data_IF_978181510337
#
_entry.id   IF_978181510337
#
_cell.length_a   1.000
_cell.length_b   1.000
_cell.length_c   1.000
_cell.angle_alpha   90.00
_cell.angle_beta   90.00
_cell.angle_gamma   90.00
#
_symmetry.space_group_name_H-M   'P 1'
#
loop_
_entity.id
_entity.type
_entity.pdbx_description
1 polymer ?
#
# COMPACT_ATOMS: atom_id res chain seq x y z
N UNK A 1 -28.17 45.21 15.95
CA UNK A 1 -29.59 44.53 16.20
C UNK A 1 -29.47 43.13 15.76
N UNK A 2 -30.06 42.03 16.81
CA UNK A 2 -30.20 40.84 16.86
C UNK A 2 -31.51 40.80 16.23
N UNK A 3 -32.25 40.03 15.09
CA UNK A 3 -33.06 40.01 14.82
C UNK A 3 -33.28 38.15 14.28
N UNK A 4 -33.87 37.26 14.98
CA UNK A 4 -34.33 36.21 14.92
C UNK A 4 -35.61 35.82 13.90
N UNK A 5 -35.42 34.49 12.89
CA UNK A 5 -36.22 34.04 12.28
C UNK A 5 -36.33 32.45 12.73
N UNK A 6 -36.51 31.84 13.08
CA UNK A 6 -36.54 30.42 13.94
C UNK A 6 -38.07 30.21 12.27
N UNK A 7 -37.38 28.82 12.24
CA UNK A 7 -38.93 28.02 11.18
C UNK A 7 -37.91 26.55 11.17
N UNK A 8 -39.12 26.26 12.13
CA UNK A 8 -39.09 24.81 12.48
C UNK A 8 -39.71 23.86 10.89
N UNK A 9 -39.17 22.86 10.76
CA UNK A 9 -39.69 21.80 10.23
C UNK A 9 -40.05 21.47 8.77
N UNK A 10 -39.13 20.43 8.27
CA UNK A 10 -39.39 19.24 7.35
C UNK A 10 -38.35 18.33 7.38
N UNK A 11 -38.56 17.17 7.89
CA UNK A 11 -38.25 15.78 7.64
C UNK A 11 -38.04 15.10 6.54
N UNK A 12 -37.04 14.88 6.31
CA UNK A 12 -36.25 14.29 5.40
C UNK A 12 -34.89 13.31 5.14
N UNK A 13 -35.06 12.32 4.27
CA UNK A 13 -33.70 11.29 5.05
C UNK A 13 -32.70 11.74 3.98
N UNK A 14 -31.59 10.91 4.92
CA UNK A 14 -30.00 10.75 4.25
C UNK A 14 -28.98 11.28 4.73
N UNK A 15 -28.36 10.22 5.14
CA UNK A 15 -27.10 10.38 6.01
C UNK A 15 -25.91 11.48 5.15
N UNK A 16 -25.67 12.72 5.64
CA UNK A 16 -24.89 13.48 5.36
C UNK A 16 -23.36 12.91 6.11
N UNK A 17 -22.79 12.14 5.57
CA UNK A 17 -21.20 11.96 5.96
C UNK A 17 -20.77 13.35 5.79
N UNK A 18 -20.45 14.09 6.68
CA UNK A 18 -19.14 15.18 7.11
C UNK A 18 -18.35 14.29 6.77
N UNK A 19 -17.16 14.34 5.87
CA UNK A 19 -16.01 13.81 5.64
C UNK A 19 -15.31 15.08 6.68
N UNK A 20 -14.77 14.73 7.78
CA UNK A 20 -14.26 15.31 8.57
C UNK A 20 -12.47 15.53 7.65
N UNK A 21 -12.58 16.74 6.64
CA UNK A 21 -11.51 17.24 6.06
C UNK A 21 -10.46 17.59 8.00
N UNK A 22 -9.30 16.56 7.59
CA UNK A 22 -8.62 16.86 8.70
C UNK A 22 -7.59 18.08 8.37
N UNK A 23 -7.73 18.98 8.78
CA UNK A 23 -6.39 20.30 8.40
C UNK A 23 -5.01 19.66 8.73
N UNK A 24 -4.66 20.08 7.50
CA UNK A 24 -3.41 19.82 7.63
C UNK A 24 -2.38 18.37 6.41
N UNK A 25 -3.30 17.79 5.88
CA UNK A 25 -3.36 17.17 4.78
C UNK A 25 -3.49 18.44 3.07
N UNK A 26 -2.23 19.53 3.42
CA UNK A 26 -2.71 19.78 1.91
C UNK A 26 -2.01 18.18 1.08
N UNK A 27 -2.58 18.21 -0.05
CA UNK A 27 -2.63 17.08 -1.17
C UNK A 27 -1.30 17.44 -1.29
N UNK A 28 0.10 16.86 -1.23
CA UNK A 28 1.41 16.64 -1.63
C UNK A 28 0.83 15.47 -2.51
N UNK A 29 0.43 15.97 -4.05
CA UNK A 29 0.47 15.42 -5.29
C UNK A 29 1.05 14.67 -5.13
N UNK A 30 1.27 13.63 -5.25
CA UNK A 30 2.20 12.42 -5.45
C UNK A 30 3.18 12.26 -6.91
N UNK A 31 4.35 12.63 -7.03
CA UNK A 31 4.79 13.02 -7.85
C UNK A 31 4.23 11.81 -8.95
N UNK A 32 4.62 12.45 -10.03
CA UNK A 32 3.44 11.44 -10.87
C UNK A 32 4.24 10.14 -11.53
N UNK A 33 5.92 9.98 -11.67
CA UNK A 33 6.69 8.88 -11.54
C UNK A 33 6.30 8.29 -10.89
N UNK A 34 6.14 8.52 -9.58
CA UNK A 34 5.91 7.38 -8.03
C UNK A 34 4.63 6.62 -8.75
N UNK A 35 3.79 7.63 -8.78
CA UNK A 35 2.42 6.85 -9.42
C UNK A 35 2.59 5.88 -10.37
N UNK A 36 3.70 6.20 -11.38
CA UNK A 36 3.54 5.44 -12.52
C UNK A 36 4.78 3.88 -11.86
N UNK A 37 5.32 4.58 -11.64
CA UNK A 37 6.37 3.21 -10.31
C UNK A 37 5.61 2.20 -10.27
N UNK A 38 4.41 2.43 -8.90
CA UNK A 38 3.98 1.33 -8.45
C UNK A 38 2.70 1.26 -9.20
N UNK A 39 2.53 1.92 -10.67
CA UNK A 39 1.02 1.46 -11.37
C UNK A 39 1.87 0.16 -12.23
N UNK A 40 3.31 0.21 -12.29
CA UNK A 40 3.78 -1.26 -13.21
C UNK A 40 4.12 -2.25 -12.37
N UNK A 41 3.65 -3.50 -12.97
CA UNK A 41 3.44 -4.57 -12.89
C UNK A 41 4.37 -5.70 -13.37
N UNK A 42 6.04 -5.20 -12.58
CA UNK A 42 6.94 -5.86 -13.37
C UNK A 42 6.81 -7.66 -12.60
N UNK A 43 7.23 -8.68 -13.65
CA UNK A 43 7.13 -10.12 -13.44
C UNK A 43 8.35 -10.29 -12.65
N UNK A 44 8.99 -9.31 -11.96
CA UNK A 44 10.46 -9.35 -11.42
C UNK A 44 9.95 -8.08 -10.28
N UNK A 45 11.66 -7.66 -10.05
CA UNK A 45 11.99 -6.39 -9.15
C UNK A 45 12.39 -5.07 -9.86
N UNK A 46 11.73 -3.89 -10.28
CA UNK A 46 11.97 -2.65 -10.26
C UNK A 46 12.49 -1.86 -9.17
N UNK A 47 13.68 -1.72 -9.37
CA UNK A 47 14.82 -0.94 -8.19
C UNK A 47 15.15 0.53 -8.97
N UNK A 48 14.74 1.56 -8.01
CA UNK A 48 15.26 2.98 -8.27
C UNK A 48 16.22 3.35 -7.00
N UNK A 49 17.24 3.86 -7.51
CA UNK A 49 17.77 4.64 -6.34
C UNK A 49 18.00 6.34 -6.84
N UNK A 50 17.82 6.70 -5.51
CA UNK A 50 16.71 8.17 -5.74
C UNK A 50 17.96 8.87 -4.82
N UNK A 51 18.50 10.01 -5.16
CA UNK A 51 19.21 10.96 -4.23
C UNK A 51 18.31 11.95 -3.94
N UNK A 52 18.27 12.14 -2.53
CA UNK A 52 17.36 12.79 -1.57
C UNK A 52 18.23 14.47 -1.62
N UNK A 53 17.26 15.17 -1.63
CA UNK A 53 18.04 17.01 -1.50
C UNK A 53 18.03 17.32 0.38
N UNK A 54 18.47 18.26 0.49
CA UNK A 54 18.63 18.67 1.44
C UNK A 54 19.22 17.94 3.04
N UNK A 55 20.21 17.38 2.25
CA UNK A 55 21.25 16.50 3.02
C UNK A 55 20.96 14.86 3.57
N UNK A 56 19.65 14.41 2.99
CA UNK A 56 18.82 13.40 3.89
C UNK A 56 19.47 12.33 2.98
N UNK A 57 20.52 12.21 2.51
CA UNK A 57 21.26 10.52 1.73
C UNK A 57 20.59 10.36 0.19
N UNK A 58 20.75 8.95 0.45
CA UNK A 58 20.17 8.31 -0.42
C UNK A 58 19.17 7.38 -0.20
N UNK A 59 18.13 7.30 -0.79
CA UNK A 59 16.69 6.11 -0.82
C UNK A 59 17.05 5.26 -2.20
N UNK A 60 16.48 4.08 -1.56
CA UNK A 60 16.18 3.21 -2.49
C UNK A 60 14.60 2.72 -2.65
N UNK A 61 13.92 2.75 -3.32
CA UNK A 61 12.24 2.34 -4.03
C UNK A 61 12.83 1.38 -4.63
N UNK A 62 11.21 -0.16 -4.05
CA UNK A 62 11.81 -1.22 -4.89
C UNK A 62 10.18 -1.51 -5.12
N UNK A 63 9.95 -1.73 -6.30
CA UNK A 63 8.47 -2.61 -6.77
C UNK A 63 8.55 -4.10 -7.33
N UNK A 64 7.49 -4.47 -6.77
CA UNK A 64 7.23 -5.54 -7.57
C UNK A 64 5.98 -6.33 -8.29
N UNK A 65 5.56 -7.18 -8.86
CA UNK A 65 4.02 -7.83 -8.88
C UNK A 65 4.43 -9.32 -9.20
N UNK A 66 4.22 -9.79 -7.81
CA UNK A 66 4.27 -11.15 -7.83
C UNK A 66 3.34 -12.61 -8.58
N UNK A 67 3.93 -13.89 -8.81
CA UNK A 67 2.71 -14.17 -9.69
C UNK A 67 1.41 -14.81 -8.90
N UNK A 68 0.26 -15.00 -9.23
CA UNK A 68 -0.63 -15.18 -8.93
C UNK A 68 -0.64 -16.76 -8.85
N UNK A 69 -1.85 -17.17 -7.34
CA UNK A 69 -1.96 -18.93 -7.30
C UNK A 69 -0.27 -19.07 -7.08
N UNK A 70 0.22 -18.82 -6.37
CA UNK A 70 1.58 -19.32 -6.31
C UNK A 70 3.04 -19.36 -5.01
N UNK A 71 3.21 -20.32 -4.51
CA UNK A 71 4.27 -20.04 -3.79
C UNK A 71 5.36 -19.55 -3.94
N UNK A 72 5.25 -18.07 -3.27
CA UNK A 72 6.38 -16.95 -3.85
C UNK A 72 7.60 -16.99 -2.69
N UNK A 73 7.56 -17.91 -1.77
CA UNK A 73 8.54 -17.72 -0.78
C UNK A 73 10.02 -17.16 -0.79
N UNK A 74 10.66 -18.36 -1.92
CA UNK A 74 12.27 -18.22 -1.98
C UNK A 74 11.64 -16.44 -2.75
N UNK A 75 11.30 -15.93 -3.48
CA UNK A 75 11.27 -15.04 -4.15
C UNK A 75 11.19 -13.81 -3.30
N UNK A 76 10.34 -13.87 -1.80
CA UNK A 76 10.62 -13.13 -0.27
C UNK A 76 11.41 -13.19 -0.22
N UNK A 77 12.50 -14.41 0.03
CA UNK A 77 13.62 -13.84 0.59
C UNK A 77 14.44 -13.70 -0.07
N UNK A 78 14.66 -14.01 -0.99
CA UNK A 78 15.45 -13.02 -2.53
C UNK A 78 15.42 -11.73 -2.39
N UNK A 79 14.12 -11.23 -2.36
CA UNK A 79 13.73 -9.66 -1.76
C UNK A 79 14.09 -8.75 -0.63
N UNK A 80 14.13 -9.64 0.13
CA UNK A 80 14.66 -9.54 1.77
C UNK A 80 16.05 -9.55 1.59
N UNK A 81 16.61 -10.19 1.47
CA UNK A 81 18.12 -10.16 0.83
C UNK A 81 18.79 -8.68 0.47
N UNK A 82 17.92 -8.56 -0.97
CA UNK A 82 18.60 -7.11 -2.00
C UNK A 82 17.88 -5.82 -0.59
N UNK A 83 16.89 -5.63 -0.10
CA UNK A 83 16.58 -4.85 1.20
C UNK A 83 17.41 -4.41 1.55
N UNK A 84 17.88 -5.54 2.13
CA UNK A 84 19.00 -5.41 3.41
C UNK A 84 20.60 -4.95 2.83
N UNK A 85 21.04 -5.44 1.38
CA UNK A 85 22.05 -4.91 0.91
C UNK A 85 21.73 -3.25 1.03
N UNK A 86 20.89 -2.71 -0.14
CA UNK A 86 20.26 -1.41 -0.60
C UNK A 86 20.47 -0.87 1.06
N UNK A 87 19.82 -1.56 2.56
CA UNK A 87 19.78 -0.23 3.51
C UNK A 87 21.30 -0.14 4.06
N UNK A 88 22.21 -1.05 3.05
CA UNK A 88 23.71 -0.62 4.09
C UNK A 88 24.11 0.41 3.28
N UNK A 89 23.10 1.63 2.39
CA UNK A 89 23.45 2.72 1.59
C UNK A 89 22.84 3.86 1.75
N UNK A 90 21.55 3.49 2.87
CA UNK A 90 20.25 4.64 2.90
C UNK A 90 18.89 3.77 3.23
N UNK A 91 18.50 4.71 3.24
CA UNK A 91 16.70 4.32 2.93
C UNK A 91 16.20 3.43 2.32
N UNK A 92 15.80 2.28 2.54
CA UNK A 92 14.40 1.85 1.56
C UNK A 92 12.72 1.58 1.91
N UNK A 93 12.56 1.89 0.76
CA UNK A 93 11.01 1.24 0.58
C UNK A 93 10.86 0.40 -0.64
N UNK A 94 9.95 -0.36 -0.09
CA UNK A 94 9.86 -1.12 -1.13
C UNK A 94 8.28 -1.20 -0.86
N UNK A 95 7.12 -1.91 -1.98
CA UNK A 95 5.84 -2.08 -1.99
C UNK A 95 5.66 -2.81 -3.03
N UNK A 96 4.42 -3.51 -3.33
CA UNK A 96 3.67 -4.19 -4.23
C UNK A 96 2.83 -5.00 -4.43
N UNK A 97 2.29 -5.48 -4.86
CA UNK A 97 1.21 -6.79 -5.36
C UNK A 97 1.99 -8.12 -5.24
N UNK A 98 2.10 -8.32 -4.15
CA UNK A 98 2.49 -9.77 -3.29
C UNK A 98 2.29 -10.84 -3.55
N UNK A 99 0.41 -10.59 -4.18
CA UNK A 99 0.05 -11.75 -4.23
C UNK A 99 0.02 -13.12 -3.41
N UNK A 100 -0.04 -12.64 -2.02
CA UNK A 100 -0.09 -14.30 -1.22
C UNK A 100 -1.17 -14.69 -1.15
N UNK A 101 -0.99 -16.08 -0.94
CA UNK A 101 -1.89 -17.23 -0.96
C UNK A 101 -3.08 -16.92 0.30
N UNK A 102 -4.46 -17.65 -0.14
CA UNK A 102 -5.35 -17.71 0.83
C UNK A 102 -5.04 -18.57 2.37
N UNK A 103 -4.20 -19.04 2.46
CA UNK A 103 -3.53 -19.97 3.26
C UNK A 103 -2.05 -20.76 2.86
N UNK A 104 -1.09 -20.37 3.91
CA UNK A 104 -1.37 -19.52 5.38
C UNK A 104 -1.68 -18.03 5.26
N UNK A 105 -1.88 -17.99 6.71
CA UNK A 105 -2.57 -16.48 6.93
C UNK A 105 -1.22 -15.70 6.74
N UNK A 106 -1.31 -14.45 6.19
CA UNK A 106 -0.50 -13.28 5.66
C UNK A 106 0.70 -12.96 6.31
N UNK A 107 0.31 -12.88 7.73
CA UNK A 107 2.12 -13.01 8.52
C UNK A 107 3.34 -13.98 8.47
N UNK A 108 2.36 -15.32 8.09
CA UNK A 108 3.35 -16.45 7.94
C UNK A 108 3.79 -16.40 6.57
N UNK A 109 3.26 -15.77 5.35
CA UNK A 109 3.85 -15.84 3.84
C UNK A 109 4.72 -14.72 4.04
N UNK A 110 5.08 -13.59 4.58
CA UNK A 110 5.60 -12.07 4.90
C UNK A 110 6.40 -12.59 5.65
N UNK A 111 6.58 -13.36 6.18
CA UNK A 111 7.65 -13.93 7.60
C UNK A 111 9.39 -13.52 6.66
N UNK A 112 9.73 -13.75 5.73
CA UNK A 112 10.71 -13.48 5.29
C UNK A 112 11.52 -12.11 4.67
N UNK A 113 9.91 -11.17 4.55
CA UNK A 113 10.28 -10.33 4.33
C UNK A 113 10.28 -9.53 6.08
N UNK A 114 9.70 -10.10 7.03
CA UNK A 114 9.55 -9.20 8.27
C UNK A 114 10.64 -9.61 9.48
N UNK A 115 11.53 -10.73 9.48
CA UNK A 115 12.34 -11.27 9.74
C UNK A 115 13.50 -10.17 10.45
N UNK A 116 13.85 -9.38 9.35
CA UNK A 116 14.37 -8.80 9.09
C UNK A 116 14.23 -7.19 9.42
N UNK A 117 15.50 -6.32 9.93
CA UNK A 117 14.58 -4.85 10.19
C UNK A 117 13.63 -3.79 9.45
N UNK A 118 13.30 -5.05 8.71
CA UNK A 118 12.14 -4.10 7.70
C UNK A 118 10.57 -3.45 8.36
N UNK A 119 9.80 -2.71 8.40
CA UNK A 119 8.78 -2.67 8.88
C UNK A 119 7.35 -2.76 8.21
N UNK A 120 6.50 -2.80 8.45
CA UNK A 120 5.40 -2.49 7.08
C UNK A 120 4.44 -1.60 7.52
N UNK A 121 4.48 -0.71 6.76
CA UNK A 121 3.43 0.39 7.05
C UNK A 121 2.59 0.34 6.75
N UNK A 122 1.24 0.74 7.84
CA UNK A 122 0.05 0.51 8.11
C UNK A 122 -0.44 -0.93 8.32
N UNK A 123 0.79 -1.74 8.86
CA UNK A 123 0.25 -2.78 9.50
C UNK A 123 -0.30 -3.96 8.60
N UNK A 124 -0.73 -5.23 9.58
CA UNK A 124 -1.64 -6.71 8.39
C UNK A 124 -3.05 -6.57 8.64
N UNK A 125 -3.93 -6.39 7.70
CA UNK A 125 -5.38 -6.00 8.15
C UNK A 125 -5.84 -4.99 7.96
N UNK A 126 -4.87 -4.03 8.13
CA UNK A 126 -5.31 -2.84 8.17
C UNK A 126 -6.42 -1.98 6.84
N UNK A 127 -6.49 -2.89 5.80
CA UNK A 127 -6.93 -2.24 4.50
C UNK A 127 -6.65 -3.91 3.36
N UNK A 128 -7.97 -3.86 2.89
CA UNK A 128 -8.37 -4.67 1.70
C UNK A 128 -8.08 -4.36 0.38
N UNK A 129 -6.78 -4.48 -0.51
CA UNK A 129 -6.63 -3.90 -1.22
C UNK A 129 -7.01 -4.70 -2.09
N UNK A 130 -7.54 -5.92 -2.28
CA UNK A 130 -8.72 -6.80 -3.38
C UNK A 130 -9.86 -7.05 -2.06
N UNK A 131 -10.71 -6.45 -2.70
CA UNK A 131 -12.28 -6.33 -2.23
C UNK A 131 -13.10 -6.83 -3.03
N UNK A 132 -13.83 -7.91 -2.73
CA UNK A 132 -14.89 -9.07 -3.54
C UNK A 132 -16.07 -7.63 -3.54
N UNK A 133 -16.97 -6.49 -2.63
CA UNK A 133 -17.53 -5.76 -2.68
C UNK A 133 -17.58 -4.81 -3.74
N UNK A 134 -16.24 -4.58 -4.00
CA UNK A 134 -16.13 -3.24 -5.60
C UNK A 134 -16.50 -4.16 -6.55
N UNK A 135 -17.27 -3.37 -7.74
CA UNK A 135 -18.09 -4.25 -9.02
C UNK A 135 -16.71 -4.59 -9.73
N UNK A 136 -15.54 -3.80 -9.95
CA UNK A 136 -14.25 -3.91 -10.63
C UNK A 136 -13.75 -5.42 -10.44
N UNK A 137 -13.23 -5.63 -8.87
CA UNK A 137 -12.88 -6.87 -8.68
C UNK A 137 -13.52 -8.09 -8.59
N UNK A 138 -14.73 -7.89 -8.91
CA UNK A 138 -15.53 -9.30 -9.06
C UNK A 138 -15.09 -10.06 -10.62
N UNK A 139 -15.31 -9.39 -11.37
CA UNK A 139 -14.80 -8.98 -13.05
C UNK A 139 -14.10 -9.72 -13.41
N UNK A 140 -12.70 -9.51 -12.97
CA UNK A 140 -11.68 -10.73 -13.42
C UNK A 140 -11.53 -11.71 -12.31
N UNK A 141 -12.02 -12.73 -12.13
CA UNK A 141 -11.66 -13.66 -11.33
C UNK A 141 -11.18 -14.77 -10.83
N UNK A 142 -9.59 -13.86 -10.94
CA UNK A 142 -8.92 -14.57 -10.39
C UNK A 142 -8.33 -15.23 -8.93
N UNK A 143 -8.99 -14.12 -8.12
CA UNK A 143 -9.04 -14.67 -6.49
C UNK A 143 -10.55 -14.02 -6.22
N UNK A 144 -10.96 -15.27 -5.60
CA UNK A 144 -12.25 -15.11 -5.58
C UNK A 144 -13.05 -14.81 -3.97
N UNK A 145 -12.22 -14.05 -3.44
CA UNK A 145 -12.20 -13.89 -1.74
C UNK A 145 -11.78 -12.19 -1.31
N UNK A 146 -12.20 -11.81 -0.58
CA UNK A 146 -11.50 -10.24 -0.53
C UNK A 146 -10.05 -10.23 0.86
N UNK A 147 -8.92 -9.59 0.40
CA UNK A 147 -7.57 -10.13 0.61
C UNK A 147 -7.27 -9.00 1.10
N UNK A 148 -5.79 -9.06 1.31
CA UNK A 148 -4.71 -7.65 1.54
C UNK A 148 -3.87 -8.06 0.38
N UNK A 149 -3.33 -7.92 -0.82
CA UNK A 149 -2.56 -8.19 -1.39
C UNK A 149 -1.35 -7.07 -2.09
N UNK A 150 -1.56 -6.24 -1.88
CA UNK A 150 -0.40 -4.98 -1.82
C UNK A 150 -0.31 -4.70 -0.45
N UNK A 151 1.56 -4.79 -0.37
CA UNK A 151 1.97 -3.87 0.86
C UNK A 151 2.60 -3.49 0.56
N UNK A 152 3.42 -2.30 1.47
CA UNK A 152 4.33 -1.38 1.32
C UNK A 152 5.13 -1.58 3.12
N UNK A 153 6.49 -1.26 2.85
CA UNK A 153 7.52 -1.92 4.04
C UNK A 153 8.85 -0.75 3.60
N UNK A 154 9.06 -0.56 4.88
CA UNK A 154 10.34 0.61 4.98
C UNK A 154 11.42 -0.51 5.49
N UNK A 155 12.85 0.35 5.45
CA UNK A 155 13.99 0.23 6.05
C UNK A 155 15.03 1.46 6.42
#
# INVERSE_FOLDING_TARGET
TIDGALTRGGGGDGDHKVEARTPGLESLATPQYLRIFFCLRPRGMQRVRLQLRGGLGQATVMNTHLPHLSDNTAVLEAIASMMDDAATRGAVLFGGDLNVLPTPGVAVQLKPLLRSQNRLIGGLGSCNTWDMSQPLTRLTSETSRTMQLDFLLSR
#
